data_IF_171424059314
#
_entry.id   IF_171424059314
#
_cell.length_a   1.000
_cell.length_b   1.000
_cell.length_c   1.000
_cell.angle_alpha   90.00
_cell.angle_beta   90.00
_cell.angle_gamma   90.00
#
_symmetry.space_group_name_H-M   'P 1'
#
loop_
_entity.id
_entity.type
_entity.pdbx_description
1 polymer ?
#
# COMPACT_ATOMS: atom_id res chain seq x y z
N UNK A 1 -33.38 37.62 24.67
CA UNK A 1 -33.19 35.90 24.51
C UNK A 1 -34.15 35.02 23.90
N UNK A 2 -33.60 34.36 23.05
CA UNK A 2 -34.23 33.84 21.85
C UNK A 2 -33.68 34.32 20.69
N UNK A 3 -32.79 33.90 19.72
CA UNK A 3 -32.52 32.11 19.21
C UNK A 3 -30.90 32.43 18.26
N UNK A 4 -30.84 30.75 19.48
CA UNK A 4 -30.08 29.93 19.25
C UNK A 4 -30.40 29.05 18.36
N UNK A 5 -30.64 28.78 17.18
CA UNK A 5 -30.41 27.61 16.26
C UNK A 5 -29.81 27.58 15.24
N UNK A 6 -29.50 26.78 14.65
CA UNK A 6 -29.40 25.99 13.07
C UNK A 6 -28.21 26.59 12.15
N UNK A 7 -27.00 25.69 12.31
CA UNK A 7 -25.82 25.83 11.38
C UNK A 7 -25.24 25.14 10.99
N UNK A 8 -25.26 23.38 11.77
CA UNK A 8 -24.81 22.29 11.39
C UNK A 8 -25.34 21.42 10.12
N UNK A 9 -24.68 21.84 9.18
CA UNK A 9 -24.68 21.00 7.57
C UNK A 9 -24.08 20.97 6.67
N UNK A 10 -23.38 19.91 7.16
CA UNK A 10 -22.64 18.64 5.96
C UNK A 10 -21.38 18.93 6.11
N UNK A 11 -20.25 18.50 7.05
CA UNK A 11 -19.27 17.53 6.68
C UNK A 11 -19.65 16.41 6.00
N UNK A 12 -19.82 16.48 4.56
CA UNK A 12 -20.10 15.17 3.54
C UNK A 12 -18.28 14.94 3.49
N UNK A 13 -18.12 13.43 4.13
CA UNK A 13 -16.88 13.13 3.99
C UNK A 13 -17.11 12.27 2.45
N UNK A 14 -15.47 13.29 2.08
CA UNK A 14 -15.38 12.77 0.45
C UNK A 14 -14.38 11.18 1.05
N UNK A 15 -15.35 9.97 0.87
CA UNK A 15 -14.79 9.04 1.10
C UNK A 15 -14.18 8.26 -0.20
N UNK A 16 -13.15 9.00 -0.10
CA UNK A 16 -12.11 8.97 -1.65
C UNK A 16 -12.24 6.88 -1.41
N UNK A 17 -12.38 6.39 -1.99
CA UNK A 17 -12.69 5.13 -2.66
C UNK A 17 -11.04 4.81 -3.18
N UNK A 18 -10.64 4.65 -2.48
CA UNK A 18 -9.17 3.75 -2.61
C UNK A 18 -9.11 2.82 -3.32
N UNK A 19 -9.20 2.84 -4.39
CA UNK A 19 -8.50 1.78 -5.38
C UNK A 19 -7.42 0.87 -4.93
N UNK A 20 -7.56 -0.18 -5.27
CA UNK A 20 -5.97 -1.04 -4.97
C UNK A 20 -5.59 -1.08 -6.24
N UNK A 21 -4.29 -0.71 -6.07
CA UNK A 21 -3.20 -0.40 -7.33
C UNK A 21 -2.25 -1.80 -7.19
N UNK A 22 -1.55 -2.02 -8.18
CA UNK A 22 -0.95 -3.01 -8.44
C UNK A 22 0.68 -2.33 -8.42
N UNK A 23 1.43 -3.38 -7.59
CA UNK A 23 2.52 -2.92 -7.56
C UNK A 23 3.53 -4.37 -7.95
N UNK A 24 5.08 -3.93 -8.01
CA UNK A 24 5.75 -4.52 -8.46
C UNK A 24 7.16 -4.82 -7.72
N UNK A 25 7.41 -5.33 -6.50
CA UNK A 25 7.70 -5.40 -5.42
C UNK A 25 9.67 -6.28 -5.39
N UNK A 26 10.66 -5.64 -5.76
CA UNK A 26 11.87 -6.22 -5.80
C UNK A 26 12.60 -6.31 -4.72
N UNK A 27 12.65 -7.46 -4.05
CA UNK A 27 14.02 -8.51 -2.96
C UNK A 27 14.92 -8.37 -3.27
N UNK A 28 15.54 -7.55 -1.77
CA UNK A 28 17.11 -6.86 -1.84
C UNK A 28 17.82 -7.66 -0.01
N UNK A 29 19.09 -8.36 -0.77
CA UNK A 29 19.48 -8.94 0.23
C UNK A 29 20.82 -8.28 0.40
N UNK A 30 21.35 -8.51 1.66
CA UNK A 30 22.24 -7.17 1.66
C UNK A 30 22.63 -6.04 0.90
N UNK A 31 21.17 -5.20 0.98
CA UNK A 31 21.51 -4.14 0.10
C UNK A 31 21.49 -4.40 -1.48
N UNK A 32 21.67 -5.67 -1.58
CA UNK A 32 21.99 -5.78 -3.70
C UNK A 32 20.28 -6.28 -4.30
N UNK A 33 19.80 -5.86 -4.92
CA UNK A 33 18.78 -6.56 -5.42
C UNK A 33 19.03 -7.86 -5.96
N UNK A 34 17.97 -8.86 -5.58
CA UNK A 34 18.41 -10.49 -6.17
C UNK A 34 17.49 -10.31 -7.63
N UNK A 35 17.44 -10.16 -8.42
CA UNK A 35 16.87 -10.16 -10.02
C UNK A 35 15.53 -10.06 -10.02
N UNK A 36 14.98 -11.23 -9.33
CA UNK A 36 13.33 -11.60 -8.89
C UNK A 36 12.61 -10.72 -8.69
N UNK A 37 11.12 -10.53 -8.63
CA UNK A 37 10.37 -9.61 -8.37
C UNK A 37 8.80 -10.28 -8.01
N UNK A 38 7.97 -9.73 -7.03
CA UNK A 38 7.03 -10.56 -6.59
C UNK A 38 5.79 -8.93 -7.28
N UNK A 39 4.46 -9.38 -8.10
CA UNK A 39 3.44 -8.47 -8.16
C UNK A 39 2.84 -8.89 -7.05
N UNK A 40 1.88 -7.39 -6.26
CA UNK A 40 1.22 -7.71 -5.06
C UNK A 40 -0.19 -6.83 -5.69
N UNK A 41 -1.27 -6.66 -5.00
CA UNK A 41 -2.32 -5.71 -5.06
C UNK A 41 -2.26 -4.78 -3.73
N UNK A 42 -2.29 -3.92 -3.62
CA UNK A 42 -2.42 -3.18 -2.32
C UNK A 42 -2.95 -1.58 -2.56
N UNK A 43 -3.29 -0.74 -1.67
CA UNK A 43 -3.98 0.71 -1.24
C UNK A 43 -2.80 1.53 -1.36
N UNK A 44 -2.14 1.41 -0.63
CA UNK A 44 -0.23 2.07 -0.41
C UNK A 44 0.52 1.18 -0.75
N UNK A 45 1.92 2.09 -1.05
CA UNK A 45 3.07 1.55 -0.76
C UNK A 45 3.85 0.70 0.31
N UNK A 46 3.28 1.65 1.68
CA UNK A 46 3.38 0.50 2.73
C UNK A 46 2.63 -0.76 2.69
N UNK A 47 1.18 -1.19 2.28
CA UNK A 47 0.96 -2.56 2.46
C UNK A 47 1.42 -3.35 0.84
N UNK A 48 1.68 -2.71 0.00
CA UNK A 48 2.34 -3.59 -0.79
C UNK A 48 4.00 -4.05 -0.98
N UNK A 49 4.78 -2.77 0.62
CA UNK A 49 5.92 -3.74 1.16
C UNK A 49 5.38 -4.93 2.04
N UNK A 50 4.58 -4.69 2.93
CA UNK A 50 4.02 -5.68 3.63
C UNK A 50 3.58 -7.13 3.08
N UNK A 51 2.97 -6.78 2.20
CA UNK A 51 2.35 -8.17 1.42
C UNK A 51 3.59 -8.94 0.42
N UNK A 52 4.30 -8.13 -0.08
CA UNK A 52 5.13 -8.39 -0.36
C UNK A 52 6.52 -9.34 0.51
N UNK A 53 6.89 -8.73 1.75
CA UNK A 53 7.72 -9.06 2.50
C UNK A 53 7.23 -10.77 3.13
N UNK A 54 5.73 -10.92 3.63
CA UNK A 54 5.01 -11.87 3.85
C UNK A 54 5.20 -13.00 2.47
N UNK A 55 4.73 -12.57 1.26
CA UNK A 55 5.28 -13.15 0.25
C UNK A 55 6.56 -13.95 0.03
N UNK A 56 7.64 -13.06 0.31
CA UNK A 56 8.95 -13.59 -0.03
C UNK A 56 9.39 -14.94 0.91
N UNK A 57 9.01 -14.33 2.29
CA UNK A 57 8.95 -15.13 3.20
C UNK A 57 8.10 -16.73 3.35
N UNK A 58 6.94 -16.49 3.14
CA UNK A 58 6.11 -17.95 2.56
C UNK A 58 6.67 -18.69 1.40
N UNK A 59 7.95 -17.97 0.43
CA UNK A 59 8.18 -18.69 -0.72
C UNK A 59 9.77 -19.41 0.01
N UNK A 60 10.19 -18.89 0.94
CA UNK A 60 11.02 -19.96 2.21
C UNK A 60 12.71 -18.54 1.31
N UNK A 61 12.39 -17.59 0.78
CA UNK A 61 13.31 -16.45 0.36
C UNK A 61 13.81 -15.76 1.33
N UNK A 62 14.99 -15.79 1.95
CA UNK A 62 15.37 -14.46 2.88
C UNK A 62 15.70 -13.44 1.60
N UNK A 63 15.22 -12.16 2.99
CA UNK A 63 14.76 -10.98 2.83
C UNK A 63 14.98 -10.17 3.53
N UNK A 64 15.80 -9.19 3.09
CA UNK A 64 16.24 -8.30 4.51
C UNK A 64 15.36 -6.98 4.03
N UNK A 65 15.14 -6.02 2.67
CA UNK A 65 14.72 -5.46 2.10
C UNK A 65 14.07 -5.30 1.16
N UNK A 66 12.34 -4.70 1.17
CA UNK A 66 11.70 -4.94 -0.56
C UNK A 66 11.20 -3.09 -1.00
N UNK A 67 11.96 -3.11 -2.34
CA UNK A 67 11.06 -1.95 -2.38
C UNK A 67 10.48 -2.18 -3.83
N UNK A 68 9.02 -1.51 -3.55
CA UNK A 68 8.16 -1.69 -4.63
C UNK A 68 7.92 -0.43 -5.47
N UNK A 69 6.95 -0.42 -6.76
CA UNK A 69 6.94 0.56 -7.12
C UNK A 69 5.58 0.15 -8.18
N UNK A 70 4.85 1.50 -8.40
CA UNK A 70 3.67 1.39 -9.07
C UNK A 70 3.46 0.73 -10.07
N UNK A 71 2.66 -0.47 -10.69
CA UNK A 71 2.81 -0.76 -12.01
C UNK A 71 1.39 -0.44 -12.69
N UNK A 72 1.04 0.65 -13.33
CA UNK A 72 -0.43 0.36 -14.45
C UNK A 72 -0.05 -1.11 -15.05
N UNK A 73 -2.01 -1.41 -15.08
CA UNK A 73 -1.93 -2.78 -15.78
C UNK A 73 -1.59 -2.38 -17.08
#
# INVERSE_FOLDING_TARGET
MKKLLLGLVLFVGLMSVASAKHYKCYRYVNGSPTGGHVKVEAYTKSEAVNKALAKYENLGKKVHSVNCHFTSK
#
